data_IF_355646057148
#
_entry.id   IF_355646057148
#
_cell.length_a   1.000
_cell.length_b   1.000
_cell.length_c   1.000
_cell.angle_alpha   90.00
_cell.angle_beta   90.00
_cell.angle_gamma   90.00
#
_symmetry.space_group_name_H-M   'P 1'
#
loop_
_entity.id
_entity.type
_entity.pdbx_description
1 polymer ?
#
# COMPACT_ATOMS: atom_id res chain seq x y z
N UNK A 1 12.49 26.75 56.06
CA UNK A 1 13.71 25.72 56.55
C UNK A 1 13.86 24.77 54.76
N UNK A 2 14.75 25.64 54.15
CA UNK A 2 15.38 25.30 52.91
C UNK A 2 16.56 24.21 52.62
N UNK A 3 16.65 23.21 52.99
CA UNK A 3 17.32 22.22 53.01
C UNK A 3 18.11 21.97 52.00
N UNK A 4 19.77 22.57 52.23
CA UNK A 4 21.13 22.76 50.89
C UNK A 4 21.08 21.34 50.41
N UNK A 5 20.63 21.48 49.13
CA UNK A 5 20.75 20.45 47.76
C UNK A 5 21.84 20.27 47.83
N UNK A 6 23.32 19.28 48.21
CA UNK A 6 24.33 19.52 48.08
C UNK A 6 24.76 18.68 46.01
N UNK A 7 25.08 19.35 45.45
CA UNK A 7 26.10 19.08 44.25
C UNK A 7 25.76 17.24 43.98
N UNK A 8 26.28 16.94 44.53
CA UNK A 8 27.04 15.15 44.67
C UNK A 8 25.39 14.78 44.28
N UNK A 9 24.27 14.76 45.42
CA UNK A 9 22.74 14.61 45.66
C UNK A 9 22.14 15.13 43.68
N UNK A 10 22.16 16.40 43.30
CA UNK A 10 21.80 16.79 42.06
C UNK A 10 22.30 16.01 40.75
N UNK A 11 23.58 15.37 40.98
CA UNK A 11 24.48 14.18 40.18
C UNK A 11 23.91 12.96 40.56
N UNK A 12 23.38 12.08 40.90
CA UNK A 12 23.19 11.13 41.36
C UNK A 12 21.72 11.05 40.90
N UNK A 13 20.39 11.81 41.58
CA UNK A 13 19.32 12.41 40.76
C UNK A 13 19.32 12.46 39.31
N UNK A 14 20.07 13.29 38.74
CA UNK A 14 20.28 13.00 37.28
C UNK A 14 20.91 12.03 36.47
N UNK A 15 21.54 10.95 37.68
CA UNK A 15 22.05 10.40 36.64
C UNK A 15 21.20 8.84 37.11
N UNK A 16 20.17 8.79 37.88
CA UNK A 16 18.98 7.86 38.13
C UNK A 16 18.30 8.10 37.05
N UNK A 17 17.87 9.56 36.67
CA UNK A 17 16.86 9.65 35.72
C UNK A 17 17.19 9.46 34.09
N UNK A 18 18.45 9.75 34.30
CA UNK A 18 19.20 9.45 32.89
C UNK A 18 18.69 7.65 32.64
N UNK A 19 19.31 7.08 33.81
CA UNK A 19 19.28 5.72 33.37
C UNK A 19 17.87 5.46 33.63
N UNK A 20 17.31 5.67 34.05
CA UNK A 20 15.38 5.47 33.83
C UNK A 20 14.78 5.56 32.45
N UNK A 21 15.50 6.85 31.94
CA UNK A 21 15.01 7.20 30.37
C UNK A 21 15.55 5.98 29.19
N UNK A 22 16.87 6.12 29.62
CA UNK A 22 17.72 5.07 28.91
C UNK A 22 17.17 3.64 29.01
N UNK A 23 16.25 3.05 29.77
CA UNK A 23 15.80 1.57 30.28
C UNK A 23 14.63 2.10 29.66
N UNK A 24 13.82 2.75 29.67
CA UNK A 24 12.78 3.29 28.88
C UNK A 24 12.45 3.37 27.72
N UNK A 25 13.44 4.00 27.10
CA UNK A 25 13.76 4.01 25.27
C UNK A 25 14.40 2.71 25.02
N UNK A 26 14.92 1.61 26.14
CA UNK A 26 15.49 0.74 25.29
C UNK A 26 13.82 -0.21 25.02
N UNK A 27 13.64 -0.41 26.04
CA UNK A 27 11.86 -1.22 26.16
C UNK A 27 11.15 -0.75 25.37
N UNK A 28 11.07 0.74 24.99
CA UNK A 28 9.79 1.22 24.12
C UNK A 28 10.47 1.22 22.12
N UNK A 29 11.90 0.62 22.45
CA UNK A 29 12.58 0.23 20.83
C UNK A 29 11.62 -0.09 20.43
N UNK A 30 11.10 -0.07 19.23
CA UNK A 30 10.37 -0.94 18.08
C UNK A 30 11.77 -1.41 16.54
N UNK A 31 11.72 -2.79 17.03
CA UNK A 31 12.66 -3.23 15.83
C UNK A 31 12.27 -3.12 14.67
N UNK A 32 13.19 -2.28 13.57
CA UNK A 32 12.84 -2.08 12.10
C UNK A 32 12.64 -3.38 11.60
N UNK A 33 13.54 -4.72 11.63
CA UNK A 33 13.27 -5.94 11.52
C UNK A 33 12.12 -6.21 11.27
N UNK A 34 10.99 -6.31 12.60
CA UNK A 34 10.08 -6.33 12.83
C UNK A 34 8.65 -5.87 12.25
N UNK A 35 8.63 -4.92 11.43
CA UNK A 35 7.52 -4.53 10.40
C UNK A 35 7.80 -4.86 8.96
N UNK A 36 6.43 -4.73 8.77
CA UNK A 36 6.25 -5.41 7.09
C UNK A 36 7.16 -5.04 6.37
N UNK A 37 7.06 -5.03 5.12
CA UNK A 37 8.17 -4.87 4.22
C UNK A 37 7.60 -3.48 3.79
N UNK A 38 5.59 -3.63 2.99
CA UNK A 38 5.00 -3.06 2.84
C UNK A 38 3.68 -2.33 3.76
N UNK A 39 3.24 -1.39 3.88
CA UNK A 39 1.79 -1.05 4.54
C UNK A 39 1.12 -0.16 3.53
N UNK A 40 -0.18 -0.92 3.75
CA UNK A 40 -1.38 -0.40 2.70
C UNK A 40 -2.07 0.81 3.29
N UNK A 41 -2.11 1.96 2.44
CA UNK A 41 -2.33 3.08 2.87
C UNK A 41 -3.63 3.60 2.70
N UNK A 42 -3.71 2.29 1.71
CA UNK A 42 -5.53 3.05 1.74
C UNK A 42 -5.65 1.77 0.11
N UNK A 43 -7.02 1.59 -0.03
CA UNK A 43 -7.50 0.79 -1.48
C UNK A 43 -9.07 0.80 -1.69
N UNK A 44 -9.46 0.87 -3.04
CA UNK A 44 -10.77 0.89 -3.45
C UNK A 44 -10.89 0.86 -4.91
N UNK A 45 -12.61 0.88 -5.01
CA UNK A 45 -12.51 1.42 -6.57
C UNK A 45 -12.91 2.41 -7.25
N UNK A 46 -12.54 2.70 -8.31
CA UNK A 46 -12.72 3.78 -9.00
C UNK A 46 -13.29 3.51 -10.38
N UNK A 47 -14.49 4.64 -10.08
CA UNK A 47 -15.22 4.50 -10.83
C UNK A 47 -15.49 5.79 -11.81
N UNK A 48 -15.04 5.46 -13.11
CA UNK A 48 -14.78 6.81 -14.01
C UNK A 48 -16.21 7.11 -15.20
N UNK A 49 -17.58 7.59 -14.36
CA UNK A 49 -18.52 7.54 -15.00
C UNK A 49 -18.17 8.14 -16.80
N UNK A 50 -17.30 9.59 -16.77
CA UNK A 50 -17.28 9.69 -18.47
C UNK A 50 -16.98 8.99 -19.26
N UNK A 51 -15.80 7.63 -19.15
CA UNK A 51 -14.73 7.15 -20.19
C UNK A 51 -15.93 5.56 -19.21
N UNK A 52 -16.68 5.67 -18.95
CA UNK A 52 -17.05 4.32 -18.79
C UNK A 52 -16.31 2.88 -17.94
N UNK A 53 -14.79 3.55 -17.26
CA UNK A 53 -14.32 2.66 -16.89
C UNK A 53 -14.03 2.57 -15.08
N UNK A 54 -13.54 1.02 -14.70
CA UNK A 54 -13.80 0.71 -13.54
C UNK A 54 -12.52 0.25 -12.95
N UNK A 55 -11.98 0.37 -12.18
CA UNK A 55 -10.82 -0.27 -11.91
C UNK A 55 -10.38 -0.31 -10.56
N UNK A 56 -9.82 -0.81 -9.81
CA UNK A 56 -9.37 -1.05 -8.45
C UNK A 56 -8.31 -0.98 -7.95
N UNK A 57 -7.81 -0.85 -7.08
CA UNK A 57 -6.05 -0.40 -6.83
C UNK A 57 -5.97 -0.54 -4.85
N UNK A 58 -4.74 -0.31 -4.93
CA UNK A 58 -3.93 0.08 -3.50
C UNK A 58 -2.83 1.17 -3.53
N UNK A 59 -2.54 1.77 -2.44
CA UNK A 59 -1.78 2.25 -2.68
C UNK A 59 -0.05 1.80 -1.10
N UNK A 60 0.89 1.24 -1.39
CA UNK A 60 1.49 1.01 -0.39
C UNK A 60 2.83 1.96 -0.41
N UNK A 61 3.14 1.79 1.28
CA UNK A 61 3.82 2.52 2.11
C UNK A 61 5.40 1.44 1.94
N UNK A 62 6.73 1.50 1.73
CA UNK A 62 7.96 1.11 1.88
C UNK A 62 8.30 1.26 3.45
N UNK A 63 7.86 0.51 4.14
CA UNK A 63 7.83 0.26 6.05
C UNK A 63 9.91 0.33 5.71
N UNK A 64 9.86 -1.30 5.51
CA UNK A 64 11.50 -1.17 5.56
C UNK A 64 11.72 -1.22 4.68
N UNK A 65 13.14 -0.62 4.50
CA UNK A 65 13.87 -0.64 2.79
C UNK A 65 14.02 -1.70 2.08
N UNK A 66 13.95 -1.64 1.20
CA UNK A 66 13.56 -3.06 -0.06
C UNK A 66 15.22 -2.99 -0.65
N UNK A 67 16.07 -3.65 -1.35
CA UNK A 67 16.67 -3.65 -1.75
C UNK A 67 16.65 -3.04 -3.53
N UNK A 68 17.31 -2.20 -3.61
CA UNK A 68 17.29 -1.25 -4.77
C UNK A 68 16.53 -2.49 -6.07
N UNK A 69 15.83 -2.19 -7.07
CA UNK A 69 15.04 -2.71 -8.21
C UNK A 69 14.42 -4.11 -7.99
N UNK A 70 13.99 -4.12 -6.74
CA UNK A 70 12.95 -5.04 -6.12
C UNK A 70 11.65 -5.05 -6.64
N UNK A 71 11.16 -5.70 -6.32
CA UNK A 71 9.95 -5.78 -7.89
C UNK A 71 8.61 -6.09 -6.84
N UNK A 72 7.74 -5.17 -6.68
CA UNK A 72 6.26 -5.34 -6.32
C UNK A 72 5.08 -5.85 -7.44
N UNK A 73 4.90 -7.17 -7.10
CA UNK A 73 4.09 -7.34 -8.08
C UNK A 73 2.24 -7.73 -7.25
N UNK A 74 1.37 -7.42 -7.90
CA UNK A 74 -0.22 -7.21 -7.33
C UNK A 74 -0.82 -8.11 -8.40
N UNK A 75 -1.51 -9.50 -8.07
CA UNK A 75 -2.33 -9.75 -8.34
C UNK A 75 -3.49 -9.58 -8.18
N UNK A 76 -4.75 -8.90 -9.20
CA UNK A 76 -5.93 -8.58 -9.01
C UNK A 76 -6.90 -9.88 -9.33
N UNK A 77 -7.66 -10.41 -8.62
CA UNK A 77 -8.83 -10.85 -8.71
C UNK A 77 -10.16 -10.42 -9.80
N UNK A 78 -10.06 -10.70 -10.86
CA UNK A 78 -11.20 -10.68 -12.03
C UNK A 78 -12.55 -10.61 -11.51
N UNK A 79 -13.26 -10.07 -11.79
CA UNK A 79 -14.50 -9.39 -11.08
C UNK A 79 -15.31 -10.25 -12.01
N UNK A 80 -15.05 -10.68 -13.05
CA UNK A 80 -16.13 -11.05 -14.16
C UNK A 80 -15.57 -12.65 -14.03
N UNK A 81 -14.71 -13.04 -13.38
CA UNK A 81 -14.58 -14.44 -12.42
C UNK A 81 -13.27 -15.12 -13.48
N UNK A 82 -12.82 -14.50 -14.78
CA UNK A 82 -11.90 -14.80 -15.23
C UNK A 82 -10.56 -14.98 -14.63
N UNK A 83 -9.56 -14.89 -15.61
CA UNK A 83 -8.32 -15.13 -14.82
C UNK A 83 -7.64 -13.76 -14.05
N UNK A 84 -7.03 -13.49 -12.95
CA UNK A 84 -6.36 -12.79 -12.53
C UNK A 84 -5.44 -11.90 -13.02
N UNK A 85 -5.52 -10.40 -12.51
CA UNK A 85 -4.79 -9.42 -13.60
C UNK A 85 -3.41 -9.44 -12.84
N UNK A 86 -2.23 -9.52 -13.24
CA UNK A 86 -1.24 -9.22 -12.68
C UNK A 86 -0.51 -7.79 -13.03
N UNK A 87 0.18 -7.09 -12.31
CA UNK A 87 0.30 -5.91 -12.01
C UNK A 87 2.01 -5.80 -11.55
N UNK A 88 2.95 -5.34 -12.23
CA UNK A 88 4.22 -5.21 -11.59
C UNK A 88 4.75 -3.67 -11.42
N UNK A 89 5.69 -3.82 -10.78
CA UNK A 89 6.23 -2.37 -10.36
C UNK A 89 7.61 -2.66 -9.67
N UNK A 90 8.50 -1.76 -10.39
CA UNK A 90 10.11 -1.74 -9.52
C UNK A 90 9.81 -0.60 -8.52
N UNK A 91 10.72 -1.16 -7.61
CA UNK A 91 11.00 0.03 -6.19
C UNK A 91 12.07 0.87 -6.68
N UNK A 92 12.07 1.90 -6.81
CA UNK A 92 13.03 3.24 -7.20
C UNK A 92 13.45 3.33 -5.81
N UNK A 93 14.53 4.21 -5.98
CA UNK A 93 15.43 5.26 -4.98
C UNK A 93 14.40 6.34 -4.54
N UNK A 94 13.94 7.06 -5.31
CA UNK A 94 12.74 8.19 -5.69
C UNK A 94 12.07 8.20 -4.78
N UNK A 95 11.04 7.12 -4.70
CA UNK A 95 9.81 6.84 -3.96
C UNK A 95 9.93 5.61 -2.58
N UNK A 96 8.89 5.67 -1.66
CA UNK A 96 8.91 5.01 -0.52
C UNK A 96 7.27 4.64 -1.15
N UNK A 97 6.26 5.75 -2.08
CA UNK A 97 4.96 5.39 -1.91
C UNK A 97 4.62 4.55 -3.11
N UNK A 98 3.93 3.63 -3.66
CA UNK A 98 3.50 2.83 -4.72
C UNK A 98 2.20 2.67 -4.91
N UNK A 99 1.44 2.97 -5.99
CA UNK A 99 0.35 3.07 -6.60
C UNK A 99 -0.06 1.89 -7.35
N UNK A 100 -0.68 0.67 -7.32
CA UNK A 100 -0.43 -0.29 -8.17
C UNK A 100 -2.31 -0.36 -8.24
N UNK A 101 -2.36 -0.36 -9.58
CA UNK A 101 -4.38 -0.73 -9.95
C UNK A 101 -4.18 -1.64 -10.75
N UNK A 102 -5.60 -2.34 -10.89
CA UNK A 102 -5.89 -2.84 -12.22
C UNK A 102 -6.10 -2.64 -13.44
N UNK A 103 -6.22 -3.70 -14.36
CA UNK A 103 -6.83 -3.00 -15.82
C UNK A 103 -7.72 -2.46 -15.83
N UNK A 104 -8.32 -2.04 -16.51
CA UNK A 104 -10.11 -2.11 -16.81
C UNK A 104 -10.82 -3.09 -16.45
N UNK A 105 -11.57 -3.17 -15.55
CA UNK A 105 -12.54 -4.28 -14.91
C UNK A 105 -13.79 -4.26 -15.37
N UNK A 106 -14.70 -5.36 -15.91
CA UNK A 106 -16.25 -5.01 -15.54
C UNK A 106 -16.69 -6.39 -14.47
N UNK A 107 -18.11 -6.19 -14.57
CA UNK A 107 -19.02 -6.83 -13.96
C UNK A 107 -18.40 -6.86 -12.06
N UNK A 108 -18.38 -5.92 -11.70
CA UNK A 108 -18.17 -5.46 -10.17
C UNK A 108 -19.46 -5.20 -9.82
N UNK A 109 -19.72 -6.34 -8.09
CA UNK A 109 -20.94 -6.78 -7.69
C UNK A 109 -20.41 -5.47 -6.30
N UNK A 110 -21.51 -4.63 -5.73
CA UNK A 110 -21.75 -4.00 -4.47
C UNK A 110 -21.39 -5.23 -3.57
N UNK A 111 -20.87 -4.58 -2.74
CA UNK A 111 -20.82 -5.47 -0.97
C UNK A 111 -19.64 -6.89 -1.18
N UNK A 112 -19.32 -7.55 -2.35
CA UNK A 112 -18.33 -8.48 -3.13
C UNK A 112 -16.63 -8.02 -2.35
N UNK A 113 -15.73 -8.87 -1.85
CA UNK A 113 -14.69 -8.69 -1.49
C UNK A 113 -14.20 -8.99 -2.72
N UNK A 114 -13.30 -8.60 -3.51
CA UNK A 114 -12.46 -8.73 -4.22
C UNK A 114 -10.54 -9.21 -3.15
N UNK A 115 -9.95 -9.87 -3.90
CA UNK A 115 -8.75 -10.81 -3.70
C UNK A 115 -7.71 -9.74 -4.52
N UNK A 116 -6.62 -9.57 -3.53
CA UNK A 116 -5.67 -8.82 -3.94
C UNK A 116 -4.34 -9.80 -3.33
N UNK A 117 -3.83 -10.17 -4.20
CA UNK A 117 -2.34 -11.00 -3.71
C UNK A 117 -0.98 -9.85 -3.98
N UNK A 118 -0.55 -9.31 -2.95
CA UNK A 118 0.80 -9.25 -3.28
C UNK A 118 1.78 -9.86 -2.89
N UNK A 119 2.99 -9.69 -3.61
CA UNK A 119 4.32 -10.28 -3.28
C UNK A 119 5.26 -9.15 -3.78
N UNK A 120 6.15 -9.51 -3.20
CA UNK A 120 7.90 -9.08 -3.05
C UNK A 120 8.54 -9.57 -3.32
N UNK A 121 9.16 -9.44 -5.17
CA UNK A 121 10.29 -10.24 -5.66
C UNK A 121 11.41 -9.24 -5.35
N UNK A 122 12.71 -10.35 -5.36
CA UNK A 122 14.00 -9.68 -5.51
C UNK A 122 14.15 -9.08 -6.92
N UNK A 123 15.12 -8.65 -7.31
CA UNK A 123 14.97 -7.68 -8.75
C UNK A 123 15.50 -8.80 -9.83
N UNK A 124 15.90 -9.98 -9.36
CA UNK A 124 16.25 -11.14 -10.54
C UNK A 124 14.44 -11.92 -10.49
N UNK A 125 13.87 -11.39 -9.96
CA UNK A 125 12.07 -12.28 -9.82
C UNK A 125 12.50 -14.06 -9.39
N UNK A 126 13.95 -14.26 -9.13
CA UNK A 126 13.96 -15.51 -8.62
C UNK A 126 13.33 -15.68 -6.72
N UNK A 127 13.33 -15.03 -5.88
CA UNK A 127 12.99 -14.74 -4.74
C UNK A 127 12.04 -14.64 -4.62
N UNK A 128 11.12 -14.45 -3.29
CA UNK A 128 10.23 -13.83 -2.98
C UNK A 128 10.21 -13.95 -1.57
N UNK A 129 10.54 -12.05 -1.30
CA UNK A 129 10.86 -11.37 -0.11
C UNK A 129 9.64 -11.28 0.93
N UNK A 130 8.67 -11.23 0.45
CA UNK A 130 7.31 -10.89 1.12
C UNK A 130 6.24 -11.21 0.43
N UNK A 131 5.28 -11.84 1.55
CA UNK A 131 3.75 -12.00 0.42
C UNK A 131 2.61 -11.55 1.56
N UNK A 132 1.69 -10.99 0.96
CA UNK A 132 0.28 -10.37 1.90
C UNK A 132 -0.97 -10.47 0.84
N UNK A 133 -1.86 -10.12 1.55
CA UNK A 133 -3.26 -10.18 0.87
C UNK A 133 -3.90 -9.48 1.34
N UNK A 134 -4.64 -8.46 0.41
CA UNK A 134 -5.69 -7.83 1.11
C UNK A 134 -6.81 -7.87 -0.02
N UNK A 135 -8.15 -7.32 0.59
CA UNK A 135 -9.38 -7.65 0.72
C UNK A 135 -9.91 -6.43 0.22
N UNK A 136 -10.07 -6.20 -1.37
CA UNK A 136 -10.91 -4.87 -1.33
C UNK A 136 -12.38 -5.15 -1.57
N UNK A 137 -13.35 -3.91 -0.82
CA UNK A 137 -14.91 -4.00 -1.19
C UNK A 137 -15.21 -2.53 -1.80
N UNK A 138 -16.40 -3.37 -2.88
CA UNK A 138 -16.79 -2.04 -3.90
C UNK A 138 -18.36 -1.13 -2.69
N UNK A 139 -18.28 -0.03 -2.37
CA UNK A 139 -19.36 -0.04 -1.60
C UNK A 139 -20.81 0.24 -2.92
N UNK A 140 -20.43 0.19 -4.23
CA UNK A 140 -21.44 0.50 -5.25
C UNK A 140 -20.71 -0.42 -6.56
N UNK A 141 -22.24 -1.24 -7.06
CA UNK A 141 -22.35 -1.61 -8.10
C UNK A 141 -21.73 -1.13 -9.21
N UNK A 142 -21.06 -2.00 -10.25
CA UNK A 142 -20.81 -1.52 -11.58
C UNK A 142 -22.22 -1.32 -12.70
N UNK A 143 -23.14 -1.81 -12.02
CA UNK A 143 -24.27 -2.05 -12.69
C UNK A 143 -25.20 -0.30 -12.95
N UNK A 144 -24.86 0.38 -11.85
CA UNK A 144 -24.67 2.08 -11.97
C UNK A 144 -23.95 2.35 -13.05
N UNK A 145 -22.95 1.81 -13.66
CA UNK A 145 -22.18 2.76 -14.42
C UNK A 145 -22.77 2.21 -16.01
N UNK A 146 -22.61 3.50 -17.17
CA UNK A 146 -23.15 3.00 -18.65
C UNK A 146 -22.53 1.70 -19.45
N UNK A 147 -23.10 1.58 -20.06
CA UNK A 147 -22.24 0.30 -20.89
C UNK A 147 -21.65 0.61 -22.03
N UNK A 148 -21.85 2.17 -22.11
CA UNK A 148 -21.18 2.86 -23.09
C UNK A 148 -20.88 4.08 -22.92
N UNK A 149 -20.20 5.01 -22.76
CA UNK A 149 -19.51 6.61 -22.55
C UNK A 149 -20.85 7.46 -23.06
N UNK A 150 -21.34 8.07 -22.38
CA UNK A 150 -22.40 9.02 -22.03
C UNK A 150 -22.06 10.09 -22.92
N UNK A 151 -20.88 10.21 -23.09
CA UNK A 151 -19.96 11.56 -24.26
C UNK A 151 -19.25 10.72 -25.48
N UNK A 152 -19.62 11.38 -26.24
CA UNK A 152 -18.61 11.32 -27.89
C UNK A 152 -18.33 12.60 -28.26
N UNK A 153 -17.10 12.96 -27.67
CA UNK A 153 -17.02 14.45 -28.38
C UNK A 153 -15.24 14.51 -29.32
N UNK A 154 -14.82 15.22 -30.29
CA UNK A 154 -13.75 15.50 -31.27
C UNK A 154 -12.60 15.63 -29.57
N UNK A 155 -11.64 14.48 -29.78
CA UNK A 155 -10.19 13.93 -28.64
C UNK A 155 -10.20 13.33 -28.04
N UNK A 156 -11.80 12.40 -28.01
CA UNK A 156 -11.42 10.98 -26.95
C UNK A 156 -11.51 10.21 -27.92
N UNK A 157 -11.94 10.06 -29.09
CA UNK A 157 -11.74 8.58 -30.01
C UNK A 157 -11.05 9.11 -31.51
N UNK A 158 -9.56 8.22 -30.98
CA UNK A 158 -8.85 7.75 -31.94
C UNK A 158 -8.75 6.36 -31.82
N UNK A 159 -9.79 5.78 -32.26
CA UNK A 159 -10.26 4.31 -32.18
C UNK A 159 -9.11 3.79 -33.50
N UNK A 160 -8.21 3.03 -32.96
CA UNK A 160 -7.26 2.10 -33.56
C UNK A 160 -7.88 0.44 -33.74
N UNK A 161 -8.82 0.20 -34.79
CA UNK A 161 -9.06 -1.16 -35.13
C UNK A 161 -7.90 -1.24 -36.04
N UNK A 162 -6.81 -2.21 -35.45
CA UNK A 162 -6.50 -3.31 -36.72
C UNK A 162 -6.14 -4.93 -35.75
#
# INVERSE_FOLDING_TARGET
MIRQVTVPRIAVATAVLLALLLAAGWLTREDPASKPYLKILGSGFMFNYRVADVYYGFTALVERPLPTGSIIEATFEDPAGGAGHVVRTRVGTDTARYSLRSPSVRGVEKDRPYRVAIRVLDREEREVLWRDRLSVRSQISDAVVPAKPLTVGPGYARLRSD
#
